data_IF_529984983453
#
_entry.id   IF_529984983453
#
_cell.length_a   1.000
_cell.length_b   1.000
_cell.length_c   1.000
_cell.angle_alpha   90.00
_cell.angle_beta   90.00
_cell.angle_gamma   90.00
#
_symmetry.space_group_name_H-M   'P 1'
#
loop_
_entity.id
_entity.type
_entity.pdbx_description
1 polymer ?
#
# COMPACT_ATOMS: atom_id res chain seq x y z
N UNK A 1 -2.77 6.77 -15.06
CA UNK A 1 -2.98 7.56 -16.57
C UNK A 1 -2.33 7.69 -17.41
N UNK A 2 -1.16 9.01 -16.72
CA UNK A 2 0.13 9.82 -17.42
C UNK A 2 1.38 8.20 -17.91
N UNK A 3 1.50 7.05 -17.12
CA UNK A 3 2.34 6.36 -16.92
C UNK A 3 1.86 5.45 -18.35
N UNK A 4 0.41 5.46 -18.95
CA UNK A 4 0.29 4.71 -19.84
C UNK A 4 0.35 5.05 -21.57
N UNK A 5 0.12 6.66 -21.06
CA UNK A 5 0.18 7.06 -22.75
C UNK A 5 1.73 7.35 -22.82
N UNK A 6 2.61 7.46 -21.64
CA UNK A 6 4.12 7.35 -22.15
C UNK A 6 4.51 6.02 -22.57
N UNK A 7 3.84 5.44 -22.16
CA UNK A 7 4.38 4.31 -21.93
C UNK A 7 3.84 3.45 -23.75
N UNK A 8 2.91 3.95 -24.01
CA UNK A 8 2.57 3.70 -25.25
C UNK A 8 3.42 4.83 -26.37
N UNK A 9 3.62 5.85 -26.06
CA UNK A 9 4.48 6.77 -26.89
C UNK A 9 6.03 6.10 -26.88
N UNK A 10 6.24 5.61 -25.94
CA UNK A 10 7.79 4.76 -25.74
C UNK A 10 7.67 3.54 -26.58
N UNK A 11 6.29 2.82 -26.56
CA UNK A 11 6.30 1.62 -27.54
C UNK A 11 6.38 1.75 -28.52
N UNK A 12 5.83 2.93 -29.66
CA UNK A 12 5.74 3.47 -30.78
C UNK A 12 7.18 3.94 -31.50
N UNK A 13 7.62 4.81 -30.05
CA UNK A 13 9.11 5.07 -30.69
C UNK A 13 10.12 3.82 -30.93
N UNK A 14 9.83 2.82 -29.91
CA UNK A 14 10.52 1.49 -30.12
C UNK A 14 10.59 0.77 -31.19
N UNK A 15 8.72 0.93 -31.80
CA UNK A 15 9.34 0.12 -33.19
C UNK A 15 8.38 -1.11 -32.96
N UNK A 16 9.06 -1.56 -31.46
CA UNK A 16 8.77 -3.42 -31.25
C UNK A 16 8.55 -3.65 -30.14
N UNK A 17 7.86 -4.52 -29.33
CA UNK A 17 7.91 -4.67 -27.97
C UNK A 17 9.14 -5.44 -26.91
N UNK A 18 9.26 -4.77 -26.29
CA UNK A 18 10.87 -4.97 -25.44
C UNK A 18 10.57 -5.92 -24.48
N UNK A 19 9.83 -6.11 -23.86
CA UNK A 19 9.15 -7.33 -23.31
C UNK A 19 9.16 -9.07 -24.01
N UNK A 20 9.85 -9.72 -23.32
CA UNK A 20 9.85 -11.04 -23.28
C UNK A 20 8.55 -11.87 -22.93
N UNK A 21 7.39 -12.72 -23.26
CA UNK A 21 6.71 -13.87 -23.12
C UNK A 21 7.12 -14.60 -21.34
N UNK A 22 8.41 -15.11 -21.99
CA UNK A 22 8.93 -15.27 -20.66
C UNK A 22 9.52 -14.56 -19.49
N UNK A 23 9.40 -13.25 -19.17
CA UNK A 23 9.44 -12.44 -18.43
C UNK A 23 11.12 -12.02 -18.18
N UNK A 24 11.30 -11.40 -16.97
CA UNK A 24 12.85 -10.91 -16.93
C UNK A 24 13.63 -12.10 -16.90
N UNK A 25 14.78 -11.83 -17.76
CA UNK A 25 16.06 -12.87 -17.79
C UNK A 25 16.45 -12.57 -16.32
N UNK A 26 16.80 -13.52 -15.88
CA UNK A 26 17.96 -13.74 -14.57
C UNK A 26 19.01 -14.84 -14.91
N UNK A 27 20.13 -14.65 -13.95
CA UNK A 27 20.94 -15.69 -14.20
C UNK A 27 20.86 -16.76 -13.80
N UNK A 28 20.25 -17.10 -12.63
CA UNK A 28 19.38 -18.40 -12.19
C UNK A 28 17.95 -18.66 -11.99
N UNK A 29 17.76 -19.88 -11.84
CA UNK A 29 16.15 -19.71 -12.01
C UNK A 29 15.82 -19.67 -10.64
N UNK A 30 16.13 -19.88 -9.44
CA UNK A 30 16.65 -19.34 -8.18
C UNK A 30 16.06 -17.54 -7.84
N UNK A 31 16.89 -17.16 -8.68
CA UNK A 31 16.61 -15.54 -8.68
C UNK A 31 14.86 -15.10 -9.26
N UNK A 32 14.87 -15.95 -10.14
CA UNK A 32 13.27 -15.20 -11.03
C UNK A 32 12.37 -15.92 -10.08
N UNK A 33 12.44 -17.24 -9.47
CA UNK A 33 11.50 -17.37 -8.27
C UNK A 33 11.07 -16.35 -7.23
N UNK A 34 12.09 -15.73 -6.69
CA UNK A 34 12.43 -14.54 -5.53
C UNK A 34 12.03 -13.71 -6.38
N UNK A 35 12.00 -13.38 -7.74
CA UNK A 35 11.48 -12.12 -8.45
C UNK A 35 9.66 -12.29 -7.91
N UNK A 36 9.44 -13.80 -8.50
CA UNK A 36 7.71 -14.01 -8.83
C UNK A 36 7.16 -13.83 -7.56
N UNK A 37 8.28 -14.03 -6.30
CA UNK A 37 7.73 -14.39 -5.00
C UNK A 37 7.24 -13.32 -4.43
N UNK A 38 8.49 -11.97 -5.31
CA UNK A 38 8.36 -10.43 -4.86
C UNK A 38 7.11 -9.99 -5.60
N UNK A 39 6.59 -10.16 -6.88
CA UNK A 39 5.68 -9.53 -7.51
C UNK A 39 4.52 -10.03 -6.89
N UNK A 40 4.51 -11.32 -6.56
CA UNK A 40 2.85 -11.50 -5.55
C UNK A 40 2.64 -10.89 -4.30
N UNK A 41 3.88 -10.18 -3.80
CA UNK A 41 3.20 -9.47 -2.40
C UNK A 41 3.04 -8.05 -3.14
N UNK A 42 3.21 -7.40 -4.08
CA UNK A 42 3.58 -6.58 -4.97
C UNK A 42 1.96 -6.45 -5.16
N UNK A 43 1.65 -7.13 -5.85
CA UNK A 43 0.14 -7.61 -6.25
C UNK A 43 -0.95 -7.52 -4.90
N UNK A 44 -0.36 -8.07 -4.00
CA UNK A 44 -1.10 -8.37 -2.58
C UNK A 44 -1.41 -6.95 -2.13
N UNK A 45 -0.11 -6.07 -2.22
CA UNK A 45 -0.21 -4.54 -1.45
C UNK A 45 -0.60 -3.74 -2.69
N UNK A 46 -1.35 -3.78 -3.43
CA UNK A 46 -1.96 -3.50 -4.40
C UNK A 46 -3.94 -3.25 -4.20
N UNK A 47 -3.95 -4.06 -3.17
CA UNK A 47 -5.51 -4.02 -3.23
C UNK A 47 -5.47 -3.98 -1.38
N UNK A 48 -5.11 -2.54 -1.11
CA UNK A 48 -5.45 -2.45 0.76
C UNK A 48 -6.96 -2.18 0.79
N UNK A 49 -7.92 -2.47 0.17
CA UNK A 49 -9.10 -2.34 0.27
C UNK A 49 -9.74 -2.90 1.51
N UNK A 50 -9.17 -3.93 2.34
CA UNK A 50 -10.01 -3.92 3.24
C UNK A 50 -9.78 -3.24 4.85
N UNK A 51 -8.52 -2.28 4.76
CA UNK A 51 -8.26 -1.23 5.58
C UNK A 51 -8.98 -0.06 5.51
N UNK A 52 -9.20 0.72 4.64
CA UNK A 52 -10.40 1.40 4.74
C UNK A 52 -11.61 1.30 4.52
N UNK A 53 -12.27 -0.01 4.08
CA UNK A 53 -13.22 -0.52 3.82
C UNK A 53 -14.32 0.04 5.20
N UNK A 54 -14.12 -0.43 6.25
CA UNK A 54 -14.59 0.17 7.15
C UNK A 54 -15.17 1.14 7.67
N UNK A 55 -13.71 1.91 7.56
CA UNK A 55 -14.03 3.71 7.42
C UNK A 55 -15.04 4.29 6.91
N UNK A 56 -14.78 3.83 5.45
CA UNK A 56 -15.78 4.48 4.37
C UNK A 56 -16.94 4.01 4.88
N UNK A 57 -17.68 2.22 5.01
CA UNK A 57 -19.12 2.03 5.25
C UNK A 57 -19.37 3.22 6.28
N UNK A 58 -18.61 3.70 7.45
CA UNK A 58 -19.27 4.02 8.68
C UNK A 58 -19.85 5.56 8.30
N UNK A 59 -19.49 5.86 7.63
CA UNK A 59 -19.24 7.23 6.99
C UNK A 59 -20.67 7.59 5.79
N UNK A 60 -21.07 6.36 5.10
CA UNK A 60 -22.30 6.49 4.35
C UNK A 60 -23.38 6.92 5.01
N UNK A 61 -24.13 7.74 4.48
CA UNK A 61 -25.58 7.98 4.69
C UNK A 61 -26.61 7.24 4.08
N UNK A 62 -27.56 6.32 5.09
CA UNK A 62 -28.52 5.56 4.76
C UNK A 62 -29.59 6.60 5.16
N UNK A 63 -30.25 6.14 3.62
CA UNK A 63 -30.75 5.24 3.18
C UNK A 63 -29.85 5.34 1.62
N UNK A 64 -30.01 4.22 0.78
CA UNK A 64 -30.18 3.32 0.97
C UNK A 64 -28.86 2.02 1.88
N UNK A 65 -28.98 1.18 2.53
CA UNK A 65 -27.68 0.51 3.56
C UNK A 65 -26.76 0.70 2.78
N UNK A 66 -26.02 0.77 3.70
CA UNK A 66 -24.41 1.06 3.52
C UNK A 66 -23.69 -0.55 2.74
N UNK A 67 -23.98 -1.23 3.24
CA UNK A 67 -23.15 -2.42 2.09
C UNK A 67 -24.20 -2.74 1.21
N UNK A 68 -24.86 -2.08 0.36
CA UNK A 68 -25.46 -2.15 -0.89
C UNK A 68 -24.79 -1.30 -1.49
N UNK A 69 -24.39 0.13 -0.99
CA UNK A 69 -23.97 1.12 -1.41
C UNK A 69 -22.67 0.83 -1.79
N UNK A 70 -21.85 0.14 -0.56
CA UNK A 70 -20.15 -0.16 -0.74
C UNK A 70 -20.03 -1.19 -1.61
N UNK A 71 -21.08 -2.86 -1.52
CA UNK A 71 -20.64 -3.56 -2.74
C UNK A 71 -20.80 -2.91 -3.97
N UNK A 72 -21.56 -1.96 -4.32
CA UNK A 72 -21.26 -1.34 -5.43
C UNK A 72 -20.59 -1.35 -5.47
N UNK A 73 -20.14 0.58 -5.31
CA UNK A 73 -18.51 1.11 -5.11
C UNK A 73 -17.74 0.26 -5.35
N UNK A 74 -17.19 -1.19 -4.24
CA UNK A 74 -16.04 -1.89 -4.72
C UNK A 74 -16.09 -2.37 -5.71
N UNK A 75 -17.07 -3.00 -5.84
CA UNK A 75 -16.71 -3.61 -7.46
C UNK A 75 -16.67 -2.95 -8.77
N UNK A 76 -17.08 -1.70 -8.47
CA UNK A 76 -16.69 -0.66 -9.73
C UNK A 76 -14.84 -0.15 -8.99
N UNK A 77 -14.32 -0.31 -8.20
CA UNK A 77 -13.82 0.17 -7.62
C UNK A 77 -12.50 -0.41 -7.68
N UNK A 78 -12.46 -2.06 -7.50
CA UNK A 78 -11.74 -3.21 -7.73
C UNK A 78 -11.49 -3.26 -9.85
N UNK A 79 -12.92 -3.34 -10.11
CA UNK A 79 -12.78 -3.70 -11.69
C UNK A 79 -11.85 -2.52 -12.55
N UNK A 80 -12.27 -1.32 -12.12
CA UNK A 80 -10.51 -0.45 -12.93
C UNK A 80 -9.65 0.53 -12.40
N UNK A 81 -9.32 -0.29 -10.85
CA UNK A 81 -8.04 -0.13 -10.81
C UNK A 81 -7.45 -1.71 -10.86
N UNK A 82 -8.23 -2.46 -11.23
CA UNK A 82 -7.56 -4.34 -11.73
C UNK A 82 -7.17 -3.78 -13.72
N UNK A 83 -7.91 -2.95 -14.05
CA UNK A 83 -7.85 -2.47 -15.17
C UNK A 83 -6.43 -1.58 -15.62
N UNK A 84 -6.65 -0.17 -14.72
CA UNK A 84 -5.39 0.39 -14.96
C UNK A 84 -3.74 0.15 -13.94
N UNK A 85 -3.81 -1.16 -13.33
CA UNK A 85 -2.83 -1.75 -12.72
C UNK A 85 -2.37 -2.86 -14.47
N UNK A 86 -3.42 -3.52 -14.97
CA UNK A 86 -2.96 -4.23 -15.99
C UNK A 86 -2.50 -3.61 -17.11
N UNK A 87 -2.83 -2.81 -17.52
CA UNK A 87 -2.68 -1.76 -18.59
C UNK A 87 -0.60 -0.79 -17.97
N UNK A 88 -0.71 -0.47 -17.23
CA UNK A 88 0.34 -0.20 -16.41
C UNK A 88 1.59 -0.80 -16.48
N UNK A 89 1.19 -2.16 -16.01
CA UNK A 89 1.94 -2.76 -16.09
C UNK A 89 2.64 -3.44 -17.49
N UNK A 90 1.58 -4.35 -18.69
CA UNK A 90 1.73 -4.79 -19.67
C UNK A 90 2.12 -3.07 -20.48
N UNK A 91 1.44 -2.26 -20.57
CA UNK A 91 2.32 -1.21 -21.54
C UNK A 91 3.95 -0.96 -20.82
N UNK A 92 3.90 -0.89 -19.47
CA UNK A 92 5.19 -0.49 -18.76
C UNK A 92 6.11 -1.86 -19.81
N UNK A 93 5.93 -2.97 -19.25
CA UNK A 93 6.92 -3.88 -19.28
C UNK A 93 7.02 -3.83 -21.36
N UNK A 94 6.02 -3.56 -21.56
CA UNK A 94 6.45 -3.69 -23.48
C UNK A 94 7.25 -2.67 -24.01
N UNK A 95 7.70 -1.56 -23.12
CA UNK A 95 7.99 0.19 -23.24
C UNK A 95 9.53 -0.42 -22.78
N UNK A 96 9.91 -1.01 -21.84
CA UNK A 96 10.68 -1.15 -20.98
C UNK A 96 11.71 -2.16 -20.46
N UNK A 97 10.77 -3.57 -20.81
CA UNK A 97 11.50 -4.97 -21.04
C UNK A 97 11.93 -5.83 -19.94
N UNK A 98 12.90 -6.22 -20.00
CA UNK A 98 14.11 -6.21 -18.95
C UNK A 98 14.76 -4.95 -17.82
N UNK A 99 14.26 -4.33 -18.37
CA UNK A 99 15.02 -2.65 -17.69
C UNK A 99 13.44 -1.44 -17.08
N UNK A 100 12.39 -2.43 -16.96
CA UNK A 100 11.53 -1.52 -16.47
C UNK A 100 11.91 -1.77 -14.58
N UNK A 101 11.92 -0.14 -14.22
CA UNK A 101 11.81 0.18 -12.96
C UNK A 101 10.68 0.06 -11.95
N UNK A 102 11.33 -0.02 -10.80
CA UNK A 102 9.79 -0.38 -9.53
C UNK A 102 8.79 0.38 -9.60
N UNK A 103 9.37 2.11 -9.92
CA UNK A 103 8.64 3.04 -10.19
C UNK A 103 8.81 3.78 -11.77
N UNK A 104 7.90 3.11 -12.54
CA UNK A 104 7.37 3.50 -13.90
C UNK A 104 8.30 5.09 -14.40
N UNK A 105 7.88 6.16 -13.61
CA UNK A 105 8.28 7.61 -13.49
C UNK A 105 9.83 7.75 -13.58
N UNK A 106 10.48 6.62 -12.90
CA UNK A 106 12.05 6.90 -12.67
C UNK A 106 12.81 6.33 -14.12
N UNK A 107 11.98 5.56 -14.99
CA UNK A 107 12.32 5.36 -16.04
C UNK A 107 12.27 6.15 -17.21
N UNK A 108 10.83 7.29 -16.84
CA UNK A 108 10.78 8.35 -18.04
C UNK A 108 11.66 9.34 -17.94
N UNK A 109 12.75 9.70 -16.87
CA UNK A 109 13.51 10.75 -16.11
C UNK A 109 14.12 11.31 -17.59
N UNK A 110 14.54 10.73 -18.83
CA UNK A 110 14.98 11.20 -20.08
C UNK A 110 14.51 11.88 -20.74
N UNK A 111 13.10 11.72 -20.64
CA UNK A 111 12.71 11.51 -22.46
C UNK A 111 11.60 13.24 -22.03
N UNK A 112 11.33 14.21 -22.58
CA UNK A 112 10.80 15.23 -23.13
C UNK A 112 9.08 15.16 -23.02
N UNK A 113 8.76 15.72 -22.84
CA UNK A 113 8.69 16.97 -22.11
C UNK A 113 8.60 17.26 -20.46
N UNK A 114 10.13 17.26 -20.05
CA UNK A 114 10.12 17.53 -18.29
C UNK A 114 9.00 17.67 -17.44
N UNK A 115 8.38 18.54 -18.01
CA UNK A 115 7.10 19.45 -17.25
C UNK A 115 5.77 17.85 -16.89
N UNK A 116 5.56 17.36 -18.00
CA UNK A 116 4.78 16.33 -17.32
C UNK A 116 5.27 15.26 -16.26
N UNK A 117 6.20 15.19 -16.06
CA UNK A 117 7.08 14.20 -15.62
C UNK A 117 6.99 14.84 -13.61
N UNK A 118 6.88 15.99 -13.92
CA UNK A 118 7.09 17.23 -12.66
C UNK A 118 6.13 17.32 -12.17
N UNK A 119 4.67 17.49 -13.05
CA UNK A 119 3.43 16.87 -12.82
C UNK A 119 2.98 15.93 -12.12
N UNK A 120 3.41 15.05 -12.60
CA UNK A 120 2.97 13.84 -12.49
C UNK A 120 3.65 13.56 -10.72
N UNK A 121 4.75 14.24 -10.90
CA UNK A 121 5.69 13.97 -9.15
C UNK A 121 4.81 14.67 -8.01
N UNK A 122 4.37 15.84 -8.64
CA UNK A 122 3.99 16.80 -7.85
C UNK A 122 2.15 16.02 -7.13
N UNK A 123 1.96 15.63 -8.47
CA UNK A 123 0.26 14.86 -8.16
C UNK A 123 0.55 13.47 -7.26
N UNK A 124 1.56 13.36 -7.36
CA UNK A 124 2.08 11.34 -6.38
C UNK A 124 2.41 12.29 -4.91
N UNK A 125 2.71 13.31 -4.54
CA UNK A 125 3.43 13.96 -3.45
C UNK A 125 1.95 14.55 -2.57
N UNK A 126 0.90 14.84 -3.56
CA UNK A 126 -0.15 15.60 -3.02
C UNK A 126 -1.05 14.33 -2.76
N UNK A 127 -0.55 13.20 -3.44
CA UNK A 127 -1.73 12.25 -3.31
C UNK A 127 -0.95 11.48 -2.12
N UNK A 128 0.15 11.09 -1.85
CA UNK A 128 0.97 10.48 -0.82
C UNK A 128 0.75 11.18 0.85
N UNK A 129 1.26 12.64 0.88
CA UNK A 129 0.70 13.44 1.79
C UNK A 129 -0.88 13.38 2.24
N UNK A 130 -1.87 13.33 1.47
CA UNK A 130 -3.47 12.93 1.69
C UNK A 130 -3.33 11.71 2.46
N UNK A 131 -2.70 10.63 1.83
CA UNK A 131 -2.50 9.49 2.17
C UNK A 131 -1.82 9.46 3.32
N UNK A 132 -0.81 9.56 3.94
CA UNK A 132 -0.53 9.98 5.28
C UNK A 132 -0.84 10.64 6.11
N UNK A 133 -1.89 11.62 5.57
CA UNK A 133 -2.39 12.55 6.77
C UNK A 133 -3.83 11.12 7.83
N UNK A 134 -4.47 10.29 6.19
CA UNK A 134 -5.48 9.66 6.77
C UNK A 134 -5.19 8.40 7.74
N UNK A 135 -4.07 7.99 7.28
CA UNK A 135 -3.70 6.52 8.32
C UNK A 135 -3.31 6.68 9.33
N UNK A 136 -2.24 8.28 9.46
CA UNK A 136 -1.70 8.72 10.93
C UNK A 136 -2.77 8.57 11.77
N UNK A 137 -4.46 9.24 11.56
CA UNK A 137 -5.34 9.86 12.33
C UNK A 137 -5.67 8.73 13.25
N UNK A 138 -6.18 7.81 13.28
CA UNK A 138 -6.01 6.29 13.75
C UNK A 138 -5.42 5.92 14.46
N UNK A 139 -3.78 5.87 14.11
CA UNK A 139 -2.67 6.11 14.86
C UNK A 139 -2.16 7.27 16.62
N UNK A 140 -2.46 8.23 15.84
CA UNK A 140 -2.58 9.62 16.69
C UNK A 140 -3.87 9.08 17.64
N UNK A 141 -4.88 9.16 17.20
CA UNK A 141 -6.03 8.42 18.13
C UNK A 141 -5.84 7.73 19.29
N UNK A 142 -5.56 6.50 18.68
CA UNK A 142 -4.98 5.51 19.71
C UNK A 142 -4.22 5.71 20.45
N UNK A 143 -3.28 6.56 20.28
CA UNK A 143 -2.15 6.19 21.27
C UNK A 143 -2.28 7.53 22.33
N UNK A 144 -3.23 8.56 22.09
CA UNK A 144 -3.86 9.61 22.70
C UNK A 144 -4.60 9.02 23.50
N UNK A 145 -5.26 8.33 23.20
CA UNK A 145 -6.79 7.39 24.35
C UNK A 145 -5.97 6.48 25.00
N UNK A 146 -5.04 6.25 24.95
CA UNK A 146 -4.47 5.35 25.58
C UNK A 146 -3.31 5.81 26.57
N UNK A 147 -2.74 6.54 26.61
CA UNK A 147 -1.73 7.57 26.85
C UNK A 147 -3.09 8.49 27.97
N UNK A 148 -4.19 8.80 27.82
CA UNK A 148 -4.91 9.53 28.59
C UNK A 148 -5.76 8.34 29.33
N UNK A 149 -5.60 7.29 28.97
CA UNK A 149 -6.28 6.02 29.74
C UNK A 149 -5.25 5.24 31.05
N UNK A 150 -3.96 5.56 30.68
CA UNK A 150 -3.06 4.98 31.56
C UNK A 150 -2.37 6.04 32.79
N UNK A 151 -2.33 7.45 32.43
CA UNK A 151 -1.80 8.06 32.74
C UNK A 151 -2.83 9.82 33.06
N UNK A 152 -4.12 9.46 33.80
CA UNK A 152 -5.30 10.44 33.87
C UNK A 152 -5.01 11.48 34.47
N UNK A 153 -3.96 11.35 35.59
CA UNK A 153 -3.23 12.58 36.50
C UNK A 153 -2.33 13.33 35.78
N UNK A 154 -2.07 12.78 34.91
CA UNK A 154 -0.40 13.64 34.08
C UNK A 154 -0.87 14.84 33.44
N UNK A 155 -0.10 16.17 33.83
CA UNK A 155 -0.64 17.41 33.04
C UNK A 155 0.23 17.52 31.58
N UNK A 156 1.51 16.68 31.42
CA UNK A 156 1.71 16.60 30.12
C UNK A 156 0.98 15.85 29.27
N UNK A 157 -0.09 14.66 29.08
CA UNK A 157 -0.83 14.13 28.69
C UNK A 157 -2.22 15.13 28.61
N UNK A 158 -2.44 15.26 29.04
CA UNK A 158 -3.83 15.89 29.73
C UNK A 158 -3.90 17.22 29.13
N UNK A 159 -3.20 17.90 29.46
CA UNK A 159 -3.16 19.64 29.93
C UNK A 159 -3.11 20.08 28.07
N UNK A 160 -3.72 21.22 27.98
CA UNK A 160 -4.03 22.12 26.87
C UNK A 160 -3.17 23.38 27.16
N UNK A 161 -1.99 23.84 26.52
CA UNK A 161 -1.46 25.12 26.67
C UNK A 161 -1.75 26.20 25.77
N UNK A 162 -2.25 27.51 26.44
CA UNK A 162 -2.35 28.38 25.46
C UNK A 162 -1.38 29.31 24.82
N UNK A 163 -0.92 28.87 23.59
CA UNK A 163 0.04 29.95 23.19
C UNK A 163 -0.46 31.13 22.48
N UNK A 164 -0.28 32.03 22.62
CA UNK A 164 -0.38 33.40 21.74
C UNK A 164 0.72 33.58 20.92
N UNK A 165 1.09 33.30 20.07
CA UNK A 165 1.67 34.24 18.74
C UNK A 165 1.64 35.39 18.53
N UNK A 166 2.48 36.29 18.43
CA UNK A 166 1.97 38.10 18.21
C UNK A 166 1.46 38.44 16.81
N UNK A 167 0.91 37.50 15.76
CA UNK A 167 0.69 37.47 14.54
C UNK A 167 -0.58 36.54 14.30
N UNK A 168 -0.89 35.26 15.49
CA UNK A 168 -1.96 34.29 15.13
C UNK A 168 -2.65 34.55 15.97
N UNK A 169 -4.20 33.84 15.84
CA UNK A 169 -5.15 33.49 16.90
C UNK A 169 -4.37 32.15 17.84
N UNK A 170 -5.00 32.57 19.31
CA UNK A 170 -4.49 31.32 20.34
C UNK A 170 -4.52 30.21 20.31
N UNK A 171 -3.58 29.40 19.67
CA UNK A 171 -3.95 28.11 19.66
C UNK A 171 -3.40 27.07 21.20
N UNK A 172 -3.69 26.00 20.37
CA UNK A 172 -3.75 25.32 22.08
C UNK A 172 -2.95 24.11 21.52
N UNK A 173 -2.00 24.15 22.24
CA UNK A 173 -0.64 22.92 22.37
C UNK A 173 -1.25 21.83 23.54
N UNK A 174 -1.06 20.52 23.30
CA UNK A 174 -0.54 19.65 24.17
C UNK A 174 0.55 18.94 23.86
N UNK A 175 1.36 18.66 24.54
CA UNK A 175 2.52 18.56 24.62
C UNK A 175 2.83 17.65 24.50
N UNK A 176 2.27 16.08 24.84
CA UNK A 176 1.82 15.02 24.38
C UNK A 176 1.73 14.70 23.15
N UNK A 177 0.76 15.24 22.65
CA UNK A 177 0.62 15.05 21.09
C UNK A 177 1.65 15.65 20.01
N UNK A 178 2.45 17.03 20.69
CA UNK A 178 3.02 17.46 19.63
C UNK A 178 4.44 16.52 19.89
N UNK A 179 4.83 15.99 20.78
CA UNK A 179 6.16 15.47 20.78
C UNK A 179 6.02 13.78 20.16
N UNK A 180 4.81 13.37 20.09
CA UNK A 180 4.39 12.29 19.47
C UNK A 180 4.29 11.62 18.62
N UNK A 181 3.63 13.16 17.67
CA UNK A 181 3.55 13.25 16.25
C UNK A 181 4.80 13.90 15.87
N UNK A 182 5.92 14.40 16.37
CA UNK A 182 7.30 14.75 15.83
C UNK A 182 8.33 13.73 15.93
N UNK A 183 7.65 12.67 17.19
CA UNK A 183 8.78 11.73 17.00
C UNK A 183 8.02 10.36 16.28
N UNK A 184 6.69 10.24 15.80
CA UNK A 184 6.04 9.69 14.78
C UNK A 184 6.63 10.07 13.61
N UNK A 185 6.67 11.18 13.13
CA UNK A 185 7.68 11.67 11.57
C UNK A 185 8.91 11.18 11.30
N UNK A 186 9.85 11.55 12.50
CA UNK A 186 10.98 11.02 12.44
C UNK A 186 11.16 9.81 12.27
N UNK A 187 10.81 8.65 13.10
CA UNK A 187 11.01 7.96 12.88
C UNK A 187 10.47 7.28 11.62
N UNK A 188 9.25 7.12 10.86
CA UNK A 188 8.84 7.27 9.79
C UNK A 188 10.03 7.40 8.41
N UNK A 189 10.53 8.61 8.68
CA UNK A 189 11.58 9.09 8.00
C UNK A 189 12.41 8.52 7.95
N UNK A 190 13.31 8.05 9.07
CA UNK A 190 14.04 7.34 9.26
C UNK A 190 14.43 5.70 8.69
N UNK A 191 13.05 5.42 8.77
CA UNK A 191 12.33 4.33 8.66
C UNK A 191 12.82 3.99 6.53
N UNK A 192 11.94 5.33 6.09
CA UNK A 192 11.93 5.38 4.44
C UNK A 192 13.84 5.41 3.88
N UNK A 193 14.71 6.26 4.88
CA UNK A 193 16.13 5.85 4.71
C UNK A 193 16.62 5.14 4.46
N UNK A 194 16.43 4.12 5.52
CA UNK A 194 17.13 2.98 5.95
C UNK A 194 16.67 1.97 4.86
N UNK A 195 15.00 2.04 4.03
CA UNK A 195 14.71 0.89 2.87
C UNK A 195 14.79 1.90 2.03
N UNK A 196 15.10 2.39 1.15
CA UNK A 196 14.91 3.18 -0.30
C UNK A 196 14.59 1.88 -1.11
N UNK A 197 14.01 0.50 -1.04
CA UNK A 197 13.90 -0.48 -1.52
C UNK A 197 12.37 -0.53 -1.98
N UNK A 198 11.75 0.10 -2.85
CA UNK A 198 10.16 0.58 -2.99
C UNK A 198 9.62 -0.54 -3.40
N UNK A 199 9.77 -1.54 -3.90
CA UNK A 199 8.78 -2.82 -4.34
C UNK A 199 9.29 -3.59 -3.34
N UNK A 200 10.46 -4.16 -2.90
CA UNK A 200 10.60 -5.26 -1.90
C UNK A 200 9.99 -4.82 -0.26
N UNK A 201 10.19 -2.92 -0.20
CA UNK A 201 8.82 -2.97 1.19
C UNK A 201 8.13 -2.97 0.97
N UNK A 202 7.42 -2.70 -0.02
CA UNK A 202 5.71 -3.14 -0.79
C UNK A 202 5.13 -4.16 -0.55
N UNK A 203 6.12 -5.37 -0.96
CA UNK A 203 5.81 -6.78 -1.02
C UNK A 203 5.92 -7.21 0.16
N UNK A 204 6.48 -7.09 1.05
CA UNK A 204 6.60 -7.34 2.83
C UNK A 204 5.45 -6.78 3.26
N UNK A 205 4.89 -5.67 3.48
CA UNK A 205 4.36 -5.10 3.96
C UNK A 205 2.57 -5.37 3.36
N UNK A 206 2.64 -5.71 1.73
CA UNK A 206 1.17 -6.79 0.98
C UNK A 206 1.09 -8.15 1.97
N UNK A 207 2.17 -8.86 1.81
CA UNK A 207 2.05 -10.40 2.52
C UNK A 207 2.08 -10.14 3.99
N UNK A 208 2.54 -9.13 4.18
CA UNK A 208 1.86 -8.83 6.26
C UNK A 208 0.51 -8.46 6.09
N UNK A 209 -0.13 -7.93 5.61
CA UNK A 209 -1.32 -7.32 5.50
C UNK A 209 -2.45 -7.84 5.34
N UNK A 210 -2.31 -8.69 3.67
CA UNK A 210 -3.19 -9.15 2.73
C UNK A 210 -3.82 -10.26 3.84
N UNK A 211 -3.32 -11.57 3.69
CA UNK A 211 -3.79 -12.67 4.84
C UNK A 211 -4.54 -12.19 5.75
N UNK A 212 -3.89 -11.92 6.91
CA UNK A 212 -4.97 -11.76 8.19
C UNK A 212 -6.24 -10.73 7.56
N UNK A 213 -6.02 -9.31 7.20
CA UNK A 213 -6.96 -8.31 6.83
C UNK A 213 -8.09 -8.64 5.72
N UNK A 214 -7.63 -9.43 4.85
CA UNK A 214 -8.47 -9.41 3.29
C UNK A 214 -8.82 -10.49 3.59
N UNK A 215 -8.29 -11.78 3.94
CA UNK A 215 -8.65 -13.12 3.71
C UNK A 215 -9.57 -13.48 4.65
N UNK A 216 -8.12 -13.90 6.02
CA UNK A 216 -8.43 -14.32 7.57
C UNK A 216 -9.91 -13.59 8.25
N UNK A 217 -9.40 -12.81 8.75
CA UNK A 217 -10.50 -11.86 9.18
C UNK A 217 -12.13 -11.81 8.79
N UNK A 218 -11.62 -11.72 7.42
CA UNK A 218 -13.48 -11.50 6.71
C UNK A 218 -14.19 -13.15 6.91
N UNK A 219 -13.07 -14.09 6.30
CA UNK A 219 -13.82 -15.49 6.83
C UNK A 219 -14.29 -16.08 7.57
N UNK A 220 -13.53 -15.35 8.61
CA UNK A 220 -13.87 -16.04 10.28
C UNK A 220 -14.86 -15.43 10.64
N UNK A 221 -15.55 -13.75 10.42
CA UNK A 221 -16.39 -13.24 10.47
C UNK A 221 -17.85 -13.95 9.78
N UNK A 222 -17.64 -14.44 8.63
CA UNK A 222 -18.38 -14.97 7.89
C UNK A 222 -18.54 -15.87 8.41
N UNK A 223 -17.92 -16.69 8.71
CA UNK A 223 -18.13 -18.44 9.91
C UNK A 223 -19.40 -17.90 10.79
N UNK A 224 -19.01 -16.81 11.79
CA UNK A 224 -19.72 -16.59 13.05
C UNK A 224 -20.74 -15.63 12.48
N UNK A 225 -21.04 -15.15 11.44
CA UNK A 225 -22.09 -14.09 11.59
C UNK A 225 -23.57 -15.35 10.85
N UNK A 226 -22.89 -16.50 9.61
CA UNK A 226 -23.95 -17.17 9.04
C UNK A 226 -23.95 -18.60 9.51
N UNK A 227 -23.27 -18.26 10.91
CA UNK A 227 -22.90 -19.78 11.70
C UNK A 227 -23.14 -20.99 10.59
N UNK A 228 -21.77 -20.98 10.19
CA UNK A 228 -21.48 -22.11 9.38
C UNK A 228 -20.96 -23.28 9.99
N UNK A 229 -21.45 -24.30 10.33
CA UNK A 229 -21.56 -25.44 10.48
C UNK A 229 -19.81 -26.00 9.53
N UNK A 230 -19.12 -26.24 10.91
CA UNK A 230 -17.74 -27.28 10.47
C UNK A 230 -18.34 -28.09 9.28
N UNK A 231 -16.99 -28.53 8.50
CA UNK A 231 -16.90 -29.70 7.68
C UNK A 231 -18.00 -29.36 6.38
N UNK A 232 -19.00 -28.32 6.37
CA UNK A 232 -19.76 -28.20 5.16
C UNK A 232 -19.37 -27.78 4.37
N UNK A 233 -19.85 -28.06 2.68
CA UNK A 233 -18.87 -27.87 1.77
C UNK A 233 -18.44 -26.05 1.76
N UNK A 234 -19.36 -25.58 1.84
CA UNK A 234 -18.86 -23.65 1.77
C UNK A 234 -17.71 -23.50 3.03
N UNK A 235 -17.70 -24.51 4.18
CA UNK A 235 -17.06 -24.13 4.85
C UNK A 235 -15.62 -24.85 4.51
N UNK A 236 -15.65 -26.01 4.36
CA UNK A 236 -14.14 -26.76 3.51
C UNK A 236 -13.46 -25.54 2.07
N UNK A 237 -14.03 -25.17 1.59
CA UNK A 237 -14.06 -24.09 0.38
C UNK A 237 -13.24 -22.96 0.82
N UNK A 238 -13.70 -22.67 1.81
CA UNK A 238 -13.60 -21.20 2.33
C UNK A 238 -12.30 -21.38 3.05
N UNK A 239 -11.90 -22.61 3.88
CA UNK A 239 -10.61 -22.81 4.15
C UNK A 239 -9.76 -22.99 3.59
N UNK A 240 -10.03 -23.70 2.48
CA UNK A 240 -9.04 -24.29 1.14
C UNK A 240 -8.47 -22.75 1.01
N UNK A 241 -9.68 -22.01 0.42
CA UNK A 241 -9.08 -20.56 -0.01
C UNK A 241 -8.15 -19.60 0.91
N UNK A 242 -8.75 -19.52 2.17
CA UNK A 242 -7.73 -18.73 2.88
C UNK A 242 -6.04 -19.51 3.31
N UNK A 243 -6.37 -20.84 3.57
CA UNK A 243 -5.17 -21.28 3.43
C UNK A 243 -3.89 -20.91 2.08
N UNK A 244 -4.64 -21.03 0.40
CA UNK A 244 -3.86 -20.79 -0.61
C UNK A 244 -3.79 -19.86 -0.54
N UNK A 245 -4.12 -18.68 -0.01
CA UNK A 245 -4.04 -17.56 0.63
C UNK A 245 -2.65 -17.15 1.27
N UNK A 246 -2.93 -17.69 2.54
CA UNK A 246 -1.78 -17.80 3.49
C UNK A 246 -0.50 -18.39 2.91
N UNK A 247 -0.65 -19.50 2.13
CA UNK A 247 0.66 -19.96 1.20
C UNK A 247 1.35 -18.50 0.68
N UNK A 248 0.32 -18.37 -0.22
CA UNK A 248 1.14 -17.31 -1.51
C UNK A 248 0.99 -15.48 -0.85
N UNK A 249 0.94 -15.66 0.43
CA UNK A 249 1.61 -14.20 1.41
C UNK A 249 2.98 -14.79 1.79
N UNK A 250 3.02 -16.13 2.33
CA UNK A 250 4.01 -16.56 3.11
C UNK A 250 5.18 -16.04 1.74
N UNK A 251 4.96 -16.74 0.74
CA UNK A 251 6.00 -17.08 -0.53
C UNK A 251 6.41 -15.73 -0.88
N UNK A 252 5.15 -14.75 -0.72
CA UNK A 252 5.73 -13.53 -1.14
C UNK A 252 6.41 -12.83 -0.06
N UNK A 253 6.25 -12.84 1.34
CA UNK A 253 6.94 -12.50 2.31
C UNK A 253 8.64 -12.92 2.20
N UNK A 254 8.63 -14.15 2.40
CA UNK A 254 10.24 -15.00 1.84
C UNK A 254 10.99 -13.91 0.72
N UNK A 255 10.20 -14.11 -0.16
CA UNK A 255 10.89 -13.37 -1.75
C UNK A 255 10.81 -12.01 -1.40
N UNK A 256 10.28 -11.18 -0.84
CA UNK A 256 10.37 -9.78 -0.31
C UNK A 256 12.03 -9.39 0.56
N UNK A 257 11.86 -10.29 1.29
CA UNK A 257 12.68 -10.41 2.43
C UNK A 257 14.09 -10.62 1.92
N UNK A 258 14.21 -11.55 0.93
CA UNK A 258 15.21 -12.20 0.03
C UNK A 258 15.90 -10.92 -0.54
N UNK A 259 14.85 -10.23 -1.30
CA UNK A 259 15.11 -9.12 -2.16
C UNK A 259 15.93 -7.21 -1.49
N UNK A 260 15.29 -7.49 -0.28
CA UNK A 260 15.69 -6.63 0.85
C UNK A 260 16.93 -6.67 1.00
N UNK A 261 17.63 -8.40 1.55
CA UNK A 261 18.70 -9.03 2.03
C UNK A 261 19.95 -8.83 1.16
N UNK A 262 19.40 -9.09 -0.18
CA UNK A 262 19.89 -9.02 -1.35
C UNK A 262 20.65 -7.59 -1.71
N UNK A 263 19.66 -7.07 -2.18
CA UNK A 263 20.05 -5.19 -2.61
C UNK A 263 20.90 -5.04 -1.35
N UNK A 264 20.22 -4.80 -0.08
CA UNK A 264 21.52 -4.38 1.13
C UNK A 264 23.19 -5.22 0.94
N UNK A 265 23.08 -6.54 0.72
CA UNK A 265 24.62 -7.25 0.48
C UNK A 265 24.90 -6.54 -0.50
N UNK A 266 24.65 -6.67 -1.65
CA UNK A 266 24.80 -5.83 -2.95
C UNK A 266 25.72 -4.44 -3.19
N UNK A 267 25.32 -3.87 -2.08
CA UNK A 267 26.03 -2.36 -2.13
C UNK A 267 25.72 -1.38 -2.92
N UNK A 268 24.75 -1.89 -3.50
CA UNK A 268 23.84 -0.92 -4.61
C UNK A 268 22.66 -0.11 -3.73
N UNK A 269 23.66 0.94 -2.83
CA UNK A 269 22.18 2.19 -2.64
C UNK A 269 22.96 3.38 -3.29
#
# INVERSE_FOLDING_TARGET
>A
MLDIDKALVKLAENGRIMGSVTGVETANGSDKIWLIFQALGDISFSYPYAILLLEIQDTLESPPPENQTMKKASMVAIFITTFFYLCCGCFGYAAFGNATPGNLLTGFGFYEPFWLIDLANVCIIIHLVGGYQIYSQPIYSTADRWCAKKYPNSGFVNDFHRVKLPLLPAFEINLFRFCFRTTYVISTTGLAILFPYFNQVLGVLGAINFWPLAIYFPVEMYFVQKKIGAWTRKWIVLRIFSFACFLVTMVGFVGSIEGIISEKISGKG
#
